data_IF_169518038078
#
_entry.id   IF_169518038078
#
_cell.length_a   1.000
_cell.length_b   1.000
_cell.length_c   1.000
_cell.angle_alpha   90.00
_cell.angle_beta   90.00
_cell.angle_gamma   90.00
#
_symmetry.space_group_name_H-M   'P 1'
#
loop_
_entity.id
_entity.type
_entity.pdbx_description
1 polymer ?
#
# COMPACT_ATOMS: atom_id res chain seq x y z
N UNK A 1 34.13 8.46 8.87
CA UNK A 1 32.87 8.16 7.65
C UNK A 1 32.02 9.35 7.82
N UNK A 2 32.21 10.73 6.98
CA UNK A 2 31.31 11.40 7.29
C UNK A 2 29.32 11.30 6.86
N UNK A 3 28.62 11.08 8.28
CA UNK A 3 27.12 10.98 7.38
C UNK A 3 26.16 11.95 6.81
N UNK A 4 27.22 12.27 6.29
CA UNK A 4 26.54 14.14 5.75
C UNK A 4 27.33 14.05 4.04
N UNK A 5 26.36 14.79 3.67
CA UNK A 5 26.41 15.30 2.05
C UNK A 5 26.17 14.32 1.26
N UNK A 6 25.91 14.96 -0.27
CA UNK A 6 25.17 14.01 -1.44
C UNK A 6 25.76 12.79 -1.85
N UNK A 7 26.95 12.37 -1.55
CA UNK A 7 27.50 11.21 -1.94
C UNK A 7 26.77 10.69 -0.53
N UNK A 8 26.76 10.15 0.02
CA UNK A 8 26.28 9.42 1.56
C UNK A 8 24.74 9.51 1.15
N UNK A 9 24.20 10.41 1.15
CA UNK A 9 22.95 10.32 0.70
C UNK A 9 22.36 8.92 -0.76
N UNK A 10 23.44 9.58 -1.72
CA UNK A 10 23.40 8.67 -2.94
C UNK A 10 23.70 7.34 -2.56
N UNK A 11 24.54 7.10 -1.75
CA UNK A 11 24.35 5.87 -1.57
C UNK A 11 23.79 5.40 -0.79
N UNK A 12 22.72 5.97 0.71
CA UNK A 12 22.16 5.72 1.41
C UNK A 12 20.69 5.77 0.47
N UNK A 13 20.61 5.99 -0.49
CA UNK A 13 19.15 5.89 -1.36
C UNK A 13 19.02 4.39 -2.16
N UNK A 14 20.26 4.50 -2.87
CA UNK A 14 20.12 2.90 -3.29
C UNK A 14 20.90 1.64 -2.56
N UNK A 15 21.09 1.90 -0.94
CA UNK A 15 20.60 0.82 -0.78
C UNK A 15 19.41 0.32 -0.07
N UNK A 16 18.46 1.44 0.13
CA UNK A 16 17.20 0.98 0.33
C UNK A 16 16.03 0.74 -0.76
N UNK A 17 16.29 1.46 -1.60
CA UNK A 17 15.74 1.18 -2.87
C UNK A 17 15.00 0.12 -3.63
N UNK A 18 15.98 -0.98 -3.68
CA UNK A 18 16.05 -2.40 -3.85
C UNK A 18 14.78 -2.84 -3.22
N UNK A 19 14.92 -2.36 -1.73
CA UNK A 19 13.14 -2.98 -0.74
C UNK A 19 12.06 -2.22 -1.34
N UNK A 20 12.39 -0.88 -2.13
CA UNK A 20 11.01 -0.14 -2.05
C UNK A 20 10.69 -0.25 -3.29
N UNK A 21 11.38 -1.16 -4.24
CA UNK A 21 10.89 -1.30 -5.36
C UNK A 21 10.28 -2.39 -5.31
N UNK A 22 10.98 -3.67 -4.89
CA UNK A 22 9.87 -4.86 -4.32
C UNK A 22 8.95 -4.62 -3.95
N UNK A 23 8.39 -3.46 -3.13
CA UNK A 23 7.31 -3.27 -2.16
C UNK A 23 6.23 -3.03 -2.90
N UNK A 24 7.14 -2.15 -4.33
CA UNK A 24 6.41 -1.45 -5.58
C UNK A 24 5.60 -2.70 -6.16
N UNK A 25 6.59 -3.72 -6.69
CA UNK A 25 6.19 -4.39 -7.43
C UNK A 25 5.02 -5.63 -6.88
N UNK A 26 4.60 -6.26 -5.44
CA UNK A 26 3.93 -6.57 -4.79
C UNK A 26 2.43 -5.93 -4.61
N UNK A 27 2.50 -4.58 -4.52
CA UNK A 27 1.47 -3.23 -4.79
C UNK A 27 1.39 -3.60 -5.97
N UNK A 28 1.91 -3.46 -7.19
CA UNK A 28 1.36 -3.76 -8.65
C UNK A 28 1.09 -5.06 -8.84
N UNK A 29 0.77 -5.88 -7.89
CA UNK A 29 1.02 -7.27 -8.71
C UNK A 29 1.85 -8.04 -9.92
N UNK A 30 2.77 -7.74 -10.04
CA UNK A 30 4.22 -7.73 -10.71
C UNK A 30 5.16 -8.96 -9.48
N UNK A 31 4.82 -9.16 -8.87
CA UNK A 31 5.80 -9.92 -7.73
C UNK A 31 5.81 -11.43 -8.13
N UNK A 32 6.75 -12.19 -8.36
CA UNK A 32 6.92 -13.41 -8.54
C UNK A 32 6.69 -14.28 -7.16
N UNK A 33 6.08 -15.52 -7.23
CA UNK A 33 5.80 -16.29 -6.33
C UNK A 33 7.07 -16.91 -6.47
N UNK A 34 7.29 -17.24 -4.70
CA UNK A 34 8.91 -18.03 -4.46
C UNK A 34 8.66 -20.17 -4.88
N UNK A 35 8.92 -20.43 -5.70
CA UNK A 35 8.63 -21.82 -6.10
C UNK A 35 9.92 -22.45 -5.56
N UNK A 36 10.11 -23.52 -4.58
CA UNK A 36 11.22 -24.23 -4.38
C UNK A 36 11.81 -25.56 -5.56
N UNK A 37 11.59 -24.94 -6.91
CA UNK A 37 11.64 -25.67 -7.91
C UNK A 37 10.91 -27.59 -7.59
N UNK A 38 10.51 -28.20 -6.46
CA UNK A 38 10.29 -29.69 -6.00
C UNK A 38 9.33 -29.99 -6.92
N UNK A 39 7.97 -29.27 -6.61
CA UNK A 39 6.52 -29.29 -7.31
C UNK A 39 5.74 -29.32 -8.68
N UNK A 40 6.30 -28.49 -9.32
CA UNK A 40 5.93 -27.94 -10.75
C UNK A 40 7.13 -27.68 -11.38
N UNK A 41 7.81 -28.17 -12.70
CA UNK A 41 8.83 -28.22 -13.72
C UNK A 41 8.50 -26.55 -13.87
N UNK A 42 9.65 -26.03 -14.25
CA UNK A 42 9.64 -24.81 -14.69
C UNK A 42 8.90 -24.27 -15.93
N UNK A 43 9.02 -25.52 -17.21
CA UNK A 43 8.39 -25.53 -18.47
C UNK A 43 6.97 -25.25 -17.92
N UNK A 44 6.23 -26.17 -16.81
CA UNK A 44 5.03 -25.83 -16.52
C UNK A 44 4.16 -24.91 -15.78
N UNK A 45 5.58 -24.35 -15.00
CA UNK A 45 5.02 -23.22 -14.07
C UNK A 45 4.72 -22.26 -14.85
N UNK A 46 5.20 -21.75 -16.41
CA UNK A 46 5.30 -20.28 -16.73
C UNK A 46 3.44 -20.27 -17.24
N UNK A 47 2.35 -21.34 -17.16
CA UNK A 47 1.29 -21.63 -17.47
C UNK A 47 0.23 -20.90 -16.44
N UNK A 48 0.77 -21.95 -15.17
CA UNK A 48 0.07 -21.73 -13.82
C UNK A 48 0.60 -20.84 -12.88
N UNK A 49 0.82 -19.47 -13.62
CA UNK A 49 1.33 -18.19 -12.54
C UNK A 49 0.17 -17.43 -11.30
N UNK A 50 0.22 -17.80 -10.69
CA UNK A 50 -0.39 -16.96 -9.78
C UNK A 50 -0.54 -15.92 -9.58
N UNK A 51 -1.84 -15.04 -9.60
CA UNK A 51 -1.46 -13.30 -9.26
C UNK A 51 -2.63 -13.79 -8.28
N UNK A 52 -1.98 -12.73 -7.08
CA UNK A 52 -2.85 -12.17 -5.92
C UNK A 52 -2.45 -11.00 -5.19
N UNK A 53 -3.97 -9.91 -5.16
CA UNK A 53 -3.86 -8.44 -5.02
C UNK A 53 -3.81 -8.09 -3.42
N UNK A 54 -3.43 -9.17 -2.47
CA UNK A 54 -4.06 -9.35 -0.92
C UNK A 54 -3.28 -7.36 -0.38
N UNK A 55 -1.77 -7.95 -1.07
CA UNK A 55 -0.96 -6.93 -0.66
C UNK A 55 -1.08 -5.51 -0.75
N UNK A 56 -1.73 -5.48 -2.53
CA UNK A 56 -2.00 -4.17 -2.52
C UNK A 56 -3.91 -3.60 -1.56
N UNK A 57 -4.13 -4.66 -1.57
CA UNK A 57 -5.79 -4.72 -0.89
C UNK A 57 -5.59 -4.36 0.81
N UNK A 58 -4.45 -4.71 1.38
CA UNK A 58 -3.72 -3.77 2.64
C UNK A 58 -3.75 -2.42 2.65
N UNK A 59 -2.72 -2.48 1.53
CA UNK A 59 -2.61 -0.91 1.27
C UNK A 59 -3.54 0.13 1.34
N UNK A 60 -4.54 -0.30 0.07
CA UNK A 60 -5.71 0.41 -0.36
C UNK A 60 -7.12 0.40 0.42
N UNK A 61 -6.93 -0.43 1.79
CA UNK A 61 -8.18 -0.64 2.72
C UNK A 61 -7.82 0.64 3.75
N UNK A 62 -6.45 0.66 4.00
CA UNK A 62 -6.54 2.27 4.77
C UNK A 62 -6.25 3.46 3.64
N UNK A 63 -5.42 3.74 2.73
CA UNK A 63 -5.07 4.50 2.08
C UNK A 63 -6.69 5.52 2.01
N UNK A 64 -7.49 4.41 1.26
CA UNK A 64 -8.89 4.87 1.13
C UNK A 64 -10.53 6.04 2.15
N UNK A 65 -9.51 5.04 3.41
CA UNK A 65 -10.12 6.19 4.26
C UNK A 65 -9.72 7.01 4.68
N UNK A 66 -8.18 7.37 4.39
CA UNK A 66 -7.14 8.40 4.47
C UNK A 66 -7.39 9.79 3.63
N UNK A 67 -9.06 10.65 3.88
CA UNK A 67 -9.02 11.87 2.76
C UNK A 67 -8.94 12.93 3.99
N UNK A 68 -7.61 13.81 3.45
CA UNK A 68 -6.95 14.85 4.16
C UNK A 68 -8.36 15.81 3.84
N UNK A 69 -8.66 17.11 4.44
CA UNK A 69 -9.51 17.82 3.69
C UNK A 69 -9.00 19.98 4.41
N UNK A 70 -7.28 19.42 4.47
CA UNK A 70 -6.71 20.88 4.35
C UNK A 70 -6.74 21.05 6.25
N UNK A 71 -6.59 22.60 6.04
CA UNK A 71 -6.01 23.03 7.90
C UNK A 71 -7.32 23.68 8.79
N UNK A 72 -7.35 23.31 9.48
CA UNK A 72 -7.92 24.26 10.83
C UNK A 72 -7.73 25.50 11.41
N UNK A 73 -7.86 26.24 11.49
CA UNK A 73 -7.09 27.69 11.85
C UNK A 73 -5.62 28.34 11.38
N UNK A 74 -6.18 28.28 9.72
CA UNK A 74 -5.23 28.41 8.80
C UNK A 74 -4.75 29.50 8.76
N UNK A 75 -3.92 30.51 9.96
CA UNK A 75 -3.56 31.63 9.69
C UNK A 75 -2.46 31.95 8.66
N UNK A 76 -1.90 30.73 8.01
CA UNK A 76 -0.82 31.36 7.00
C UNK A 76 -1.34 31.21 5.63
N UNK A 77 -2.58 30.92 5.60
CA UNK A 77 -3.31 30.68 4.39
C UNK A 77 -2.55 29.21 3.18
N UNK A 78 -2.37 28.13 3.96
CA UNK A 78 -1.83 26.76 3.44
C UNK A 78 -2.78 26.09 2.57
N UNK A 79 -4.29 26.17 3.18
CA UNK A 79 -5.46 25.39 2.09
C UNK A 79 -5.49 26.29 0.52
N UNK A 80 -4.94 27.48 0.68
CA UNK A 80 -4.66 27.99 -0.57
C UNK A 80 -3.51 27.74 -1.44
N UNK A 81 -2.27 26.68 -1.18
CA UNK A 81 -1.04 26.98 -1.47
C UNK A 81 -1.30 25.73 -2.08
N UNK A 82 -1.90 24.73 -1.07
CA UNK A 82 -2.96 22.95 -1.31
C UNK A 82 -3.96 23.24 -2.74
N UNK A 83 -4.74 23.88 -2.34
CA UNK A 83 -5.81 23.68 -3.50
C UNK A 83 -5.45 24.20 -4.54
N UNK A 84 -4.45 25.35 -4.94
CA UNK A 84 -3.37 25.31 -6.31
C UNK A 84 -2.63 24.46 -6.77
N UNK A 85 -2.35 23.31 -5.73
CA UNK A 85 -1.30 22.23 -5.85
C UNK A 85 -2.29 21.04 -6.07
N UNK A 86 -3.78 21.09 -6.69
CA UNK A 86 -4.48 19.75 -6.41
C UNK A 86 -4.53 18.99 -5.26
N UNK A 87 -5.44 19.24 -4.58
CA UNK A 87 -4.99 19.23 -3.02
C UNK A 87 -5.36 17.27 -2.62
N UNK A 88 -6.35 16.85 -3.26
CA UNK A 88 -6.30 15.55 -3.32
C UNK A 88 -5.98 14.42 -3.55
N UNK A 89 -5.54 14.79 -5.33
CA UNK A 89 -4.59 14.05 -5.69
C UNK A 89 -3.10 13.63 -5.26
N UNK A 90 -2.84 15.26 -5.11
CA UNK A 90 -1.42 15.46 -4.21
C UNK A 90 -1.13 14.37 -2.87
N UNK A 91 -2.59 14.51 -1.86
CA UNK A 91 -1.73 14.34 -0.61
C UNK A 91 -2.32 12.69 -0.58
N UNK A 92 -3.17 12.17 -1.80
CA UNK A 92 -3.56 10.72 -2.04
C UNK A 92 -2.31 9.85 -2.46
N UNK A 93 -1.77 10.44 -3.74
CA UNK A 93 -0.36 10.07 -4.44
C UNK A 93 0.76 9.96 -2.80
N UNK A 94 1.13 10.65 -2.24
CA UNK A 94 1.62 10.99 -1.33
C UNK A 94 1.60 9.73 -0.14
N UNK A 95 0.09 9.42 0.58
CA UNK A 95 -0.26 8.77 1.45
C UNK A 95 0.00 7.38 1.00
N UNK A 96 -0.42 6.71 -0.28
CA UNK A 96 -0.49 5.81 -1.12
C UNK A 96 1.18 5.34 -1.19
N UNK A 97 1.89 6.19 -1.52
CA UNK A 97 3.78 5.79 -2.18
C UNK A 97 4.51 5.32 -0.65
N UNK A 98 3.34 6.12 0.64
CA UNK A 98 4.03 6.55 1.94
C UNK A 98 3.66 4.48 2.46
N UNK A 99 2.42 4.62 2.40
CA UNK A 99 2.00 3.04 2.73
C UNK A 99 2.68 2.19 2.43
N UNK A 100 2.67 2.09 0.74
CA UNK A 100 3.68 1.22 0.16
C UNK A 100 5.41 1.19 0.10
N UNK A 101 5.68 2.12 0.87
CA UNK A 101 7.51 2.78 0.89
C UNK A 101 8.03 2.76 2.18
N UNK A 102 7.18 2.92 3.29
CA UNK A 102 7.34 3.63 4.38
C UNK A 102 7.25 4.99 4.36
N UNK A 103 7.55 5.53 3.62
CA UNK A 103 7.88 7.02 3.56
C UNK A 103 7.70 7.35 2.42
N UNK A 104 7.19 8.89 1.37
CA UNK A 104 7.31 9.27 0.44
C UNK A 104 7.55 10.58 0.85
N UNK A 105 7.91 11.37 -0.69
CA UNK A 105 8.01 13.33 0.20
C UNK A 105 7.64 14.32 -0.92
N UNK A 106 7.62 15.64 -0.20
CA UNK A 106 6.97 16.08 -1.35
C UNK A 106 7.97 17.29 -1.16
N UNK A 107 8.29 17.42 -2.59
CA UNK A 107 9.40 18.65 -2.88
C UNK A 107 8.41 19.44 -3.46
N UNK A 108 9.18 20.97 -2.84
CA UNK A 108 8.88 22.42 -2.75
C UNK A 108 9.56 23.11 -3.71
N UNK A 109 8.79 23.91 -4.50
CA UNK A 109 9.70 24.53 -5.53
C UNK A 109 8.75 25.97 -5.95
N UNK A 110 9.68 27.08 -6.38
CA UNK A 110 9.27 28.13 -7.07
C UNK A 110 8.27 28.05 -8.15
N UNK A 111 6.73 28.62 -9.00
CA UNK A 111 6.47 28.58 -9.80
C UNK A 111 6.97 29.49 -10.47
N UNK A 112 6.86 29.69 -11.99
CA UNK A 112 7.16 30.98 -12.87
C UNK A 112 6.52 32.12 -12.35
N UNK A 113 5.34 32.13 -11.78
CA UNK A 113 4.49 32.46 -11.33
C UNK A 113 4.63 33.34 -9.65
N UNK A 114 5.98 32.92 -9.24
CA UNK A 114 6.44 32.69 -7.63
C UNK A 114 5.72 32.51 -6.99
N UNK A 115 4.80 31.09 -6.85
CA UNK A 115 3.85 30.29 -5.95
C UNK A 115 4.37 29.29 -5.47
N UNK A 116 4.37 28.32 -4.88
CA UNK A 116 4.95 27.63 -4.49
C UNK A 116 4.22 26.47 -5.28
N UNK A 117 5.00 25.05 -6.14
CA UNK A 117 4.19 23.96 -6.27
C UNK A 117 5.11 22.85 -5.36
N UNK A 118 3.81 21.92 -5.32
CA UNK A 118 4.23 20.68 -4.48
C UNK A 118 4.58 19.91 -5.35
N UNK A 119 5.25 18.47 -5.19
CA UNK A 119 5.15 17.77 -5.99
C UNK A 119 5.80 16.39 -5.17
N UNK A 120 4.83 15.32 -5.51
CA UNK A 120 5.31 13.88 -4.84
C UNK A 120 6.47 13.51 -5.79
N UNK A 121 7.29 12.70 -4.82
CA UNK A 121 8.54 12.03 -4.93
C UNK A 121 8.23 10.92 -4.07
N UNK A 122 8.49 10.19 -4.94
CA UNK A 122 8.45 8.61 -4.41
C UNK A 122 9.10 8.16 -3.33
N UNK A 123 9.08 7.20 -2.62
CA UNK A 123 10.02 6.93 -1.39
C UNK A 123 11.37 5.43 -1.86
N UNK A 124 11.43 5.66 -3.61
CA UNK A 124 12.56 5.09 -4.34
C UNK A 124 13.72 5.95 -4.60
N UNK A 125 12.89 7.59 -4.58
CA UNK A 125 13.80 8.33 -5.25
C UNK A 125 14.62 9.79 -4.70
N UNK A 126 13.81 9.88 -3.09
CA UNK A 126 14.81 9.98 -2.29
C UNK A 126 14.83 9.74 -0.96
N UNK A 127 15.70 10.46 -0.56
CA UNK A 127 16.07 10.05 1.03
C UNK A 127 16.56 11.47 1.51
N UNK A 128 16.88 11.67 2.73
CA UNK A 128 17.76 12.59 3.75
C UNK A 128 18.16 12.51 5.50
N UNK A 129 19.06 13.33 5.90
CA UNK A 129 18.83 13.18 7.20
C UNK A 129 18.58 13.66 7.92
N UNK A 130 16.91 13.05 8.65
CA UNK A 130 15.64 13.39 9.76
C UNK A 130 16.36 13.80 10.84
N UNK A 131 15.87 15.42 11.57
CA UNK A 131 15.57 15.49 12.70
C UNK A 131 14.79 15.22 13.54
N UNK A 132 15.10 14.24 14.37
CA UNK A 132 14.52 13.62 15.36
C UNK A 132 13.53 14.26 15.93
N UNK A 133 13.36 15.83 16.28
CA UNK A 133 12.82 16.35 16.96
C UNK A 133 12.03 16.56 16.07
N UNK A 134 12.36 17.69 14.83
CA UNK A 134 11.18 18.53 14.05
C UNK A 134 10.80 17.70 13.27
N UNK A 135 10.99 16.50 12.90
CA UNK A 135 10.74 15.54 11.97
C UNK A 135 10.68 15.74 10.56
N UNK A 136 11.61 17.77 10.28
CA UNK A 136 12.09 17.78 8.94
C UNK A 136 13.92 17.38 8.80
N UNK A 137 13.71 17.16 7.30
CA UNK A 137 15.06 16.86 7.44
C UNK A 137 16.35 17.93 7.41
N UNK A 138 17.70 17.82 7.33
CA UNK A 138 18.62 18.55 7.70
C UNK A 138 19.09 18.84 6.04
N UNK A 139 19.63 17.69 5.82
CA UNK A 139 19.83 17.27 4.58
C UNK A 139 19.01 16.75 3.85
N UNK A 140 19.02 16.86 2.40
CA UNK A 140 17.85 15.79 1.60
C UNK A 140 18.24 15.65 -0.14
N UNK A 141 17.98 14.56 -0.55
CA UNK A 141 18.62 13.83 -2.10
C UNK A 141 17.26 13.51 -2.57
N UNK A 142 17.39 13.96 -3.94
CA UNK A 142 15.82 13.27 -5.18
C UNK A 142 16.30 13.39 -5.60
N UNK A 143 15.55 12.23 -6.45
CA UNK A 143 16.06 11.73 -8.36
C UNK A 143 14.77 12.17 -9.03
N UNK A 144 14.91 13.04 -9.91
CA UNK A 144 13.68 13.21 -10.43
C UNK A 144 13.51 12.36 -11.82
N UNK A 145 14.76 12.42 -12.55
CA UNK A 145 14.73 11.04 -13.46
C UNK A 145 15.55 10.23 -13.55
N UNK A 146 14.97 9.24 -14.11
CA UNK A 146 16.65 8.31 -14.50
C UNK A 146 16.46 7.56 -15.45
N UNK A 147 17.33 6.98 -16.22
CA UNK A 147 17.49 6.71 -17.45
C UNK A 147 17.11 5.05 -17.61
N UNK A 148 16.67 4.51 -18.59
CA UNK A 148 16.21 2.97 -18.88
C UNK A 148 17.13 2.05 -18.48
N UNK A 149 18.57 2.38 -17.87
CA UNK A 149 18.96 1.48 -16.67
C UNK A 149 18.79 1.88 -15.46
N UNK A 150 17.87 2.52 -15.06
CA UNK A 150 17.55 3.38 -13.72
C UNK A 150 18.87 4.13 -13.34
N UNK A 151 19.55 4.66 -13.20
CA UNK A 151 20.73 5.62 -13.63
C UNK A 151 20.39 6.73 -12.89
N UNK A 152 20.02 7.73 -12.02
CA UNK A 152 20.01 9.20 -12.38
C UNK A 152 20.39 9.92 -13.26
N UNK A 153 19.45 10.78 -14.11
CA UNK A 153 19.68 11.34 -15.03
C UNK A 153 19.78 13.05 -14.49
N UNK A 154 18.42 13.47 -13.47
CA UNK A 154 18.02 14.46 -12.99
C UNK A 154 18.09 14.42 -11.52
N UNK A 155 18.93 14.83 -10.72
CA UNK A 155 19.26 15.15 -8.94
C UNK A 155 19.01 16.44 -8.59
N UNK A 156 18.36 16.28 -7.55
CA UNK A 156 18.21 17.76 -6.36
C UNK A 156 19.18 17.07 -5.06
N UNK A 157 20.12 18.41 -4.47
CA UNK A 157 20.85 18.28 -3.28
C UNK A 157 19.83 19.49 -2.65
N UNK A 158 19.63 19.23 -1.42
CA UNK A 158 19.05 20.19 -0.25
C UNK A 158 19.90 20.39 0.82
N UNK A 159 19.93 21.57 0.90
CA UNK A 159 20.41 21.95 1.99
C UNK A 159 19.67 22.81 2.88
N UNK A 160 19.87 23.80 3.89
CA UNK A 160 19.40 24.95 4.80
C UNK A 160 19.43 26.39 4.01
N UNK A 161 20.62 26.27 3.50
CA UNK A 161 20.97 27.36 2.30
C UNK A 161 20.92 27.79 0.78
N UNK A 162 20.70 26.68 0.52
CA UNK A 162 20.32 25.92 -1.04
C UNK A 162 19.82 24.66 -1.39
N UNK A 163 19.44 24.65 -2.94
CA UNK A 163 18.80 23.83 -3.35
C UNK A 163 19.79 23.49 -4.59
N UNK A 164 20.53 22.23 -4.83
CA UNK A 164 21.58 22.46 -6.10
C UNK A 164 20.68 21.30 -7.00
N UNK A 165 20.83 21.73 -7.97
CA UNK A 165 20.20 20.86 -9.57
C UNK A 165 21.15 20.44 -10.33
N UNK A 166 21.23 18.90 -10.49
CA UNK A 166 22.40 18.18 -11.29
C UNK A 166 21.86 17.82 -12.22
N UNK A 167 22.67 17.45 -13.62
CA UNK A 167 21.97 16.98 -14.58
C UNK A 167 23.26 15.85 -15.04
N UNK A 168 22.94 14.73 -15.31
CA UNK A 168 24.20 13.73 -15.21
C UNK A 168 25.51 13.76 -14.41
N UNK A 169 25.29 13.79 -13.38
CA UNK A 169 25.69 14.00 -11.86
C UNK A 169 26.93 15.59 -12.11
N UNK A 170 26.95 16.58 -13.28
CA UNK A 170 27.30 17.69 -13.57
C UNK A 170 26.42 18.76 -12.59
N UNK A 171 26.56 19.43 -11.96
CA UNK A 171 25.88 20.81 -10.90
C UNK A 171 25.61 21.90 -12.34
N UNK A 172 24.32 21.86 -12.53
CA UNK A 172 23.53 23.09 -13.75
C UNK A 172 23.17 24.15 -12.79
N UNK A 173 22.88 23.80 -11.74
CA UNK A 173 21.53 25.26 -10.88
C UNK A 173 22.12 24.75 -9.65
N UNK A 174 22.31 26.24 -8.86
CA UNK A 174 21.65 26.16 -7.12
C UNK A 174 20.65 27.84 -7.13
N UNK A 175 19.46 27.24 -6.00
CA UNK A 175 18.93 27.86 -6.09
C UNK A 175 19.01 28.34 -4.29
N UNK A 176 18.93 29.78 -4.10
CA UNK A 176 18.80 29.90 -2.69
C UNK A 176 17.39 29.30 -1.47
N UNK A 177 17.70 28.95 -1.10
CA UNK A 177 16.33 28.80 -0.34
C UNK A 177 15.61 29.70 1.09
N UNK A 178 14.82 30.44 0.96
CA UNK A 178 14.02 31.05 1.67
C UNK A 178 13.62 30.11 2.83
N UNK A 179 13.36 29.24 2.89
CA UNK A 179 12.96 28.74 4.35
C UNK A 179 14.50 27.82 5.36
N UNK A 180 14.10 27.82 6.38
CA UNK A 180 14.86 27.25 7.71
C UNK A 180 15.29 26.13 7.25
N UNK A 181 15.08 24.86 6.48
CA UNK A 181 14.68 23.83 6.10
C UNK A 181 14.79 23.15 4.70
N UNK A 182 15.14 21.90 4.58
CA UNK A 182 15.46 21.39 3.00
C UNK A 182 14.33 21.33 2.38
N UNK A 183 13.81 22.21 1.69
CA UNK A 183 12.50 21.97 0.45
C UNK A 183 12.36 20.95 -0.26
N UNK A 184 12.49 19.78 0.68
CA UNK A 184 11.51 17.73 0.75
C UNK A 184 11.42 17.62 1.60
N UNK A 185 9.81 17.38 2.26
CA UNK A 185 9.66 17.21 3.06
C UNK A 185 9.19 15.76 3.54
N UNK A 186 9.31 14.83 4.41
CA UNK A 186 9.12 13.22 4.41
C UNK A 186 7.43 13.15 5.00
N UNK A 187 7.16 12.31 4.18
CA UNK A 187 5.51 12.00 4.85
C UNK A 187 5.74 10.57 4.96
N UNK A 188 5.72 10.37 6.02
CA UNK A 188 6.24 9.40 7.24
C UNK A 188 5.05 8.06 7.21
N UNK A 189 4.95 7.23 6.92
CA UNK A 189 3.85 6.13 8.14
C UNK A 189 4.64 5.39 8.76
N UNK A 190 4.04 5.61 10.08
CA UNK A 190 4.24 4.54 11.29
C UNK A 190 6.15 4.95 11.66
N UNK A 191 6.45 5.77 12.07
CA UNK A 191 7.72 6.37 12.51
C UNK A 191 7.65 5.77 14.37
N UNK A 192 8.62 5.30 14.40
CA UNK A 192 9.57 5.11 15.64
C UNK A 192 10.90 5.49 15.82
N UNK A 193 11.37 5.84 17.23
CA UNK A 193 12.77 5.82 17.38
C UNK A 193 13.93 4.61 16.77
N UNK A 194 13.38 3.67 16.08
CA UNK A 194 14.20 2.51 15.97
C UNK A 194 14.37 2.68 14.38
N UNK A 195 12.88 3.39 13.70
CA UNK A 195 12.83 3.14 12.51
C UNK A 195 12.33 4.58 12.00
N UNK A 196 13.22 5.71 11.88
CA UNK A 196 12.53 7.32 12.20
C UNK A 196 12.23 7.65 10.43
N UNK A 197 11.93 6.69 9.47
CA UNK A 197 11.63 6.53 8.31
C UNK A 197 10.24 6.04 7.92
N UNK A 198 9.68 5.18 9.41
CA UNK A 198 8.54 4.52 9.06
C UNK A 198 8.77 3.15 8.60
N UNK A 199 7.44 2.40 8.78
CA UNK A 199 6.98 1.29 7.82
C UNK A 199 6.51 1.07 6.85
N UNK A 200 6.80 0.27 6.00
CA UNK A 200 5.83 -0.05 5.01
C UNK A 200 4.61 -0.60 5.20
N UNK A 201 3.20 -0.66 4.64
CA UNK A 201 2.18 -1.56 5.21
C UNK A 201 2.54 -3.07 4.41
N UNK A 202 3.08 -3.07 3.61
CA UNK A 202 3.53 -4.49 2.83
C UNK A 202 4.78 -4.92 3.83
N UNK A 203 4.31 -5.74 4.91
CA UNK A 203 5.50 -5.80 5.91
C UNK A 203 5.78 -7.40 5.42
N UNK A 204 7.26 -8.14 5.91
CA UNK A 204 7.57 -9.05 5.65
C UNK A 204 6.53 -10.70 5.65
N UNK A 205 5.65 -10.56 7.19
CA UNK A 205 4.60 -11.43 7.43
C UNK A 205 3.77 -11.37 6.13
N UNK A 206 3.03 -10.23 6.22
CA UNK A 206 2.31 -10.20 5.15
C UNK A 206 2.32 -10.45 3.50
N UNK A 207 3.82 -10.56 3.50
CA UNK A 207 4.15 -11.02 2.33
C UNK A 207 4.68 -12.53 1.85
N UNK A 208 4.80 -13.26 3.01
CA UNK A 208 5.07 -14.32 3.58
C UNK A 208 3.69 -14.90 3.42
N UNK A 209 2.70 -14.54 3.86
CA UNK A 209 1.25 -15.36 3.64
C UNK A 209 0.26 -15.00 2.22
N UNK A 210 0.95 -14.07 1.44
CA UNK A 210 0.92 -14.50 0.50
C UNK A 210 1.26 -14.83 -0.78
N UNK A 211 2.34 -15.06 -0.68
CA UNK A 211 3.42 -15.82 -1.26
C UNK A 211 3.20 -17.80 -0.93
N UNK A 212 2.40 -17.81 0.50
CA UNK A 212 2.03 -19.50 0.61
C UNK A 212 0.70 -19.70 -0.17
N UNK A 213 -0.23 -18.30 -0.14
CA UNK A 213 -1.38 -18.45 -0.74
C UNK A 213 -1.09 -18.48 -2.32
N UNK A 214 -0.33 -17.50 -2.76
CA UNK A 214 0.21 -18.23 -4.45
C UNK A 214 0.31 -19.43 -4.71
N UNK A 215 1.45 -20.19 -3.96
CA UNK A 215 2.13 -21.32 -4.10
C UNK A 215 0.96 -22.23 -4.33
N UNK A 216 -0.53 -21.61 -2.97
CA UNK A 216 -1.25 -23.09 -2.91
C UNK A 216 -2.46 -22.87 -4.34
N UNK A 217 -2.48 -21.83 -4.45
CA UNK A 217 -3.56 -21.55 -5.76
C UNK A 217 -2.67 -21.84 -7.03
N UNK A 218 -1.64 -22.28 -7.18
CA UNK A 218 -0.53 -22.63 -8.60
C UNK A 218 -0.43 -24.70 -7.80
N UNK A 219 -0.29 -24.72 -6.96
CA UNK A 219 -0.79 -26.71 -6.70
C UNK A 219 -1.88 -26.65 -7.35
N UNK A 220 -2.88 -26.28 -6.29
CA UNK A 220 -4.42 -26.48 -6.31
C UNK A 220 -4.80 -26.39 -8.33
N UNK A 221 -4.24 -25.38 -8.83
CA UNK A 221 -4.04 -25.14 -10.57
C UNK A 221 -4.00 -26.63 -11.23
N UNK A 222 -2.59 -26.88 -10.89
CA UNK A 222 -2.10 -27.99 -11.55
C UNK A 222 -2.69 -29.43 -10.94
N UNK A 223 -2.79 -29.54 -10.06
CA UNK A 223 -3.87 -30.74 -9.19
C UNK A 223 -4.95 -30.74 -9.66
N UNK A 224 -5.79 -29.48 -9.75
CA UNK A 224 -7.67 -29.49 -11.20
C UNK A 224 -7.22 -30.06 -12.78
N UNK A 225 -6.09 -29.83 -13.08
CA UNK A 225 -5.79 -30.40 -14.42
C UNK A 225 -5.95 -32.17 -14.25
N UNK A 226 -5.06 -32.63 -13.21
CA UNK A 226 -5.10 -33.98 -13.07
C UNK A 226 -6.58 -34.26 -12.72
N UNK A 227 -7.08 -33.86 -11.70
CA UNK A 227 -8.78 -33.57 -11.21
C UNK A 227 -9.61 -34.29 -12.51
N UNK A 228 -9.32 -33.27 -13.33
CA UNK A 228 -10.47 -32.96 -14.76
C UNK A 228 -10.21 -34.15 -15.88
N UNK A 229 -9.14 -34.58 -15.59
CA UNK A 229 -8.03 -35.72 -16.87
C UNK A 229 -7.45 -37.04 -16.05
N UNK A 230 -8.35 -38.04 -14.91
CA UNK A 230 -7.73 -39.04 -14.42
C UNK A 230 -6.91 -39.32 -15.18
N UNK A 231 -5.52 -40.11 -14.45
CA UNK A 231 -4.72 -40.98 -15.59
C UNK A 231 -5.58 -42.36 -15.29
N UNK A 232 -5.51 -43.35 -16.31
CA UNK A 232 -5.82 -44.84 -16.32
C UNK A 232 -4.16 -45.34 -16.44
N UNK A 233 -4.72 -46.65 -16.40
CA UNK A 233 -3.76 -47.95 -15.99
C UNK A 233 -4.37 -48.96 -16.42
N UNK A 234 -3.33 -50.12 -17.68
CA UNK A 234 -3.67 -51.28 -17.84
C UNK A 234 -2.70 -51.96 -17.37
N UNK A 235 -3.00 -53.10 -16.45
CA UNK A 235 -2.27 -54.30 -16.01
C UNK A 235 -2.14 -56.04 -17.21
N UNK A 236 -1.30 -56.86 -17.19
CA UNK A 236 -1.33 -57.39 -17.89
C UNK A 236 -1.84 -57.46 -19.71
N UNK A 237 -1.49 -56.09 -20.45
CA UNK A 237 -1.34 -56.64 -21.85
C UNK A 237 -0.20 -57.26 -22.41
N UNK A 238 -0.58 -58.12 -23.52
CA UNK A 238 0.10 -58.74 -23.93
C UNK A 238 1.51 -58.22 -24.39
N UNK A 239 2.61 -58.93 -24.60
CA UNK A 239 4.22 -58.33 -25.21
C UNK A 239 3.60 -57.52 -26.52
N UNK A 240 2.79 -58.10 -27.32
CA UNK A 240 2.67 -57.58 -28.90
C UNK A 240 1.42 -56.21 -29.13
N UNK A 241 0.90 -56.01 -27.80
CA UNK A 241 0.11 -54.99 -27.76
C UNK A 241 0.55 -53.53 -28.18
N UNK A 242 0.17 -52.81 -29.31
CA UNK A 242 0.33 -51.61 -29.45
C UNK A 242 0.23 -50.48 -28.50
N UNK A 243 1.05 -49.43 -28.18
CA UNK A 243 1.17 -48.49 -27.38
C UNK A 243 -0.17 -48.14 -28.01
N UNK A 244 -0.92 -47.69 -27.13
CA UNK A 244 -1.88 -46.67 -27.10
C UNK A 244 -1.99 -45.17 -26.96
N UNK A 245 -2.22 -44.60 -28.11
CA UNK A 245 -1.87 -42.85 -27.87
C UNK A 245 -3.22 -42.16 -26.53
N UNK A 246 -2.02 -41.67 -25.86
CA UNK A 246 -2.28 -41.01 -24.62
C UNK A 246 -3.88 -40.10 -24.35
N UNK A 247 -3.61 -39.61 -26.15
CA UNK A 247 -5.12 -38.78 -26.10
C UNK A 247 -6.56 -39.54 -26.44
N UNK A 248 -6.42 -40.64 -27.12
CA UNK A 248 -7.68 -41.55 -27.21
C UNK A 248 -7.72 -42.42 -25.57
N UNK A 249 -6.65 -42.32 -24.64
CA UNK A 249 -6.78 -42.96 -23.83
C UNK A 249 -7.47 -42.03 -22.41
N UNK A 250 -7.57 -40.43 -22.86
CA UNK A 250 -8.02 -39.49 -21.65
C UNK A 250 -9.48 -38.82 -22.16
N UNK A 251 -10.05 -39.26 -23.59
CA UNK A 251 -11.67 -38.59 -23.53
C UNK A 251 -12.41 -39.81 -24.33
N UNK A 252 -13.51 -39.49 -23.24
CA UNK A 252 -14.54 -41.32 -23.62
C UNK A 252 -14.86 -41.88 -24.40
N UNK A 253 -13.49 -42.90 -24.99
CA UNK A 253 -13.39 -43.61 -25.85
C UNK A 253 -13.64 -45.26 -24.66
N UNK A 254 -14.59 -45.88 -25.74
CA UNK A 254 -14.30 -47.39 -25.05
C UNK A 254 -13.24 -47.67 -25.10
N UNK A 255 -12.46 -48.35 -24.42
CA UNK A 255 -11.09 -48.93 -24.05
C UNK A 255 -11.91 -50.22 -24.01
N UNK A 256 -11.56 -50.78 -25.31
CA UNK A 256 -11.72 -52.67 -25.95
C UNK A 256 -9.62 -52.85 -25.60
N UNK A 257 -9.73 -53.69 -24.82
CA UNK A 257 -8.97 -54.92 -24.63
C UNK A 257 -9.26 -56.53 -24.84
N UNK A 258 -8.28 -57.27 -25.45
CA UNK A 258 -8.54 -58.44 -25.71
C UNK A 258 -7.67 -59.16 -24.82
N UNK A 259 -8.05 -60.44 -24.42
CA UNK A 259 -7.21 -61.40 -23.21
C UNK A 259 -5.80 -61.46 -24.07
N UNK A 260 -4.78 -61.66 -23.03
CA UNK A 260 -3.34 -61.55 -23.35
C UNK A 260 -3.61 -63.36 -23.88
N UNK A 261 -2.13 -63.88 -24.16
CA UNK A 261 -1.83 -65.48 -25.07
C UNK A 261 -1.87 -65.87 -23.60
N UNK A 262 -2.14 -66.10 -22.74
CA UNK A 262 -2.87 -66.90 -21.71
C UNK A 262 -3.98 -67.41 -21.13
N UNK A 263 -4.74 -66.60 -22.04
CA UNK A 263 -6.23 -66.29 -21.60
C UNK A 263 -7.22 -65.54 -20.67
N UNK A 264 -5.95 -64.74 -19.66
CA UNK A 264 -6.51 -63.72 -18.82
C UNK A 264 -6.78 -62.48 -19.31
N UNK A 265 -7.51 -62.00 -18.50
CA UNK A 265 -8.28 -60.27 -18.53
C UNK A 265 -7.24 -59.67 -18.46
N UNK A 266 -7.13 -58.11 -19.29
CA UNK A 266 -6.02 -57.18 -18.67
C UNK A 266 -7.06 -56.27 -17.38
N UNK A 267 -6.45 -56.12 -16.32
CA UNK A 267 -6.72 -54.83 -15.52
C UNK A 267 -6.84 -53.82 -15.67
N UNK A 268 -7.75 -53.10 -15.57
CA UNK A 268 -8.02 -51.57 -16.04
C UNK A 268 -8.16 -51.06 -14.69
N UNK A 269 -7.39 -50.15 -14.11
CA UNK A 269 -7.53 -48.83 -13.06
C UNK A 269 -7.57 -47.55 -13.87
N UNK A 270 -7.99 -47.14 -12.36
CA UNK A 270 -7.64 -45.48 -12.47
C UNK A 270 -7.02 -44.97 -11.44
N UNK A 271 -6.40 -44.02 -11.75
CA UNK A 271 -5.55 -43.79 -10.34
C UNK A 271 -6.71 -42.73 -9.49
N UNK A 272 -6.57 -43.12 -7.96
CA UNK A 272 -7.61 -41.88 -7.44
C UNK A 272 -7.39 -40.30 -7.70
N UNK A 273 -8.13 -39.91 -7.75
CA UNK A 273 -8.53 -38.41 -7.84
C UNK A 273 -8.11 -37.95 -6.70
N UNK A 274 -7.46 -36.63 -6.60
CA UNK A 274 -6.90 -36.41 -5.32
C UNK A 274 -7.85 -35.51 -4.50
N UNK A 275 -8.14 -35.35 -3.63
CA UNK A 275 -9.44 -34.35 -2.93
C UNK A 275 -8.54 -32.82 -3.41
N UNK A 276 -9.67 -32.01 -3.39
CA UNK A 276 -8.98 -30.44 -3.33
C UNK A 276 -9.27 -29.89 -2.26
N UNK A 277 -10.18 -30.16 -1.23
CA UNK A 277 -10.21 -29.27 0.28
C UNK A 277 -9.06 -29.06 0.64
N UNK A 278 -7.86 -29.74 0.49
CA UNK A 278 -6.84 -29.92 1.06
C UNK A 278 -6.64 -28.16 0.90
N UNK A 279 -6.57 -27.90 -0.52
CA UNK A 279 -5.56 -26.31 -0.79
C UNK A 279 -6.80 -25.40 -0.40
N UNK A 280 -8.54 -25.51 -0.11
CA UNK A 280 -9.35 -24.24 0.54
C UNK A 280 -8.60 -23.79 1.56
N UNK A 281 -8.62 -25.49 2.72
CA UNK A 281 -7.74 -25.08 3.94
C UNK A 281 -6.48 -24.32 3.57
N UNK A 282 -5.47 -24.92 3.22
CA UNK A 282 -4.39 -23.95 3.07
C UNK A 282 -4.58 -22.50 2.41
N UNK A 283 -5.25 -22.44 1.68
CA UNK A 283 -5.84 -21.08 1.07
C UNK A 283 -6.57 -19.91 2.18
N UNK A 284 -7.55 -20.40 3.29
CA UNK A 284 -8.27 -19.87 3.99
C UNK A 284 -7.27 -19.63 5.28
N UNK A 285 -6.51 -20.93 5.92
CA UNK A 285 -4.62 -20.38 6.70
C UNK A 285 -4.21 -19.20 6.42
N UNK A 286 -3.81 -19.67 5.04
CA UNK A 286 -3.14 -17.96 4.19
C UNK A 286 -3.91 -16.58 4.44
N UNK A 287 -5.25 -16.98 4.18
CA UNK A 287 -5.62 -15.44 4.71
C UNK A 287 -6.14 -14.82 5.65
N UNK A 288 -6.58 -16.20 6.48
CA UNK A 288 -6.01 -15.55 8.25
C UNK A 288 -4.96 -14.87 8.90
N UNK A 289 -4.26 -15.60 8.59
CA UNK A 289 -2.66 -15.13 8.89
C UNK A 289 -2.33 -13.79 8.03
N UNK A 290 -2.63 -13.74 6.96
CA UNK A 290 -2.71 -12.25 6.35
C UNK A 290 -3.80 -11.40 6.66
N UNK A 291 -4.93 -11.67 7.03
CA UNK A 291 -6.01 -10.43 7.84
C UNK A 291 -5.71 -10.19 9.57
N UNK A 292 -5.07 -11.46 9.80
CA UNK A 292 -4.39 -11.17 11.38
C UNK A 292 -3.28 -9.81 11.11
N UNK A 293 -2.47 -9.96 10.29
CA UNK A 293 -1.15 -9.38 10.38
C UNK A 293 -1.14 -7.82 9.65
N UNK A 294 -2.76 -7.63 9.20
CA UNK A 294 -2.82 -6.61 8.30
C UNK A 294 -3.78 -5.59 8.78
N UNK A 295 -4.64 -6.03 10.04
CA UNK A 295 -5.94 -5.96 10.45
C UNK A 295 -7.49 -5.92 9.85
N UNK A 296 -7.08 -6.68 8.50
CA UNK A 296 -8.23 -7.01 7.74
C UNK A 296 -9.13 -8.11 8.27
N UNK A 297 -10.26 -8.01 7.72
CA UNK A 297 -10.84 -9.42 8.18
C UNK A 297 -11.09 -10.27 6.90
N UNK A 298 -11.59 -11.54 7.18
CA UNK A 298 -11.78 -12.93 6.36
C UNK A 298 -12.71 -12.40 4.68
N UNK A 299 -13.43 -11.36 4.88
CA UNK A 299 -14.14 -11.25 4.47
C UNK A 299 -13.93 -10.15 3.22
N UNK A 300 -12.91 -9.50 4.04
CA UNK A 300 -12.25 -7.96 2.78
C UNK A 300 -11.29 -9.19 2.16
N UNK A 301 -10.70 -10.35 2.44
CA UNK A 301 -9.98 -11.65 0.90
C UNK A 301 -10.56 -12.11 0.77
N UNK A 302 -12.42 -12.17 0.60
CA UNK A 302 -12.88 -13.02 -0.62
C UNK A 302 -13.48 -13.79 0.21
N UNK A 303 -13.60 -13.96 1.62
CA UNK A 303 -13.78 -15.92 2.63
C UNK A 303 -15.05 -14.82 3.08
N UNK A 304 -16.26 -14.84 2.62
CA UNK A 304 -17.34 -14.25 3.30
C UNK A 304 -17.91 -15.56 4.46
N UNK A 305 -18.56 -14.73 5.55
CA UNK A 305 -18.95 -15.64 6.61
C UNK A 305 -20.62 -16.24 6.00
N UNK A 306 -20.99 -17.38 6.64
CA UNK A 306 -22.17 -17.79 5.97
C UNK A 306 -23.27 -17.09 6.86
N UNK A 307 -23.17 -16.47 7.95
CA UNK A 307 -24.05 -15.71 8.60
C UNK A 307 -23.88 -14.03 8.67
N UNK A 308 -24.83 -13.60 7.82
CA UNK A 308 -24.91 -11.79 7.92
C UNK A 308 -24.64 -11.43 9.13
N UNK A 309 -23.28 -10.72 9.31
CA UNK A 309 -23.17 -10.08 10.49
C UNK A 309 -24.23 -8.49 11.02
N UNK A 310 -24.51 -8.41 12.24
CA UNK A 310 -24.87 -7.05 11.89
C UNK A 310 -23.89 -5.87 11.94
N UNK A 311 -24.40 -4.29 11.61
CA UNK A 311 -23.95 -3.50 11.56
C UNK A 311 -22.73 -2.74 12.58
N UNK A 312 -23.01 -3.40 13.65
CA UNK A 312 -22.49 -3.32 15.08
C UNK A 312 -21.26 -4.66 14.97
N UNK A 313 -21.24 -5.51 14.84
CA UNK A 313 -20.55 -6.63 14.36
C UNK A 313 -19.30 -6.21 13.00
N UNK A 314 -19.76 -5.85 12.19
CA UNK A 314 -19.12 -5.38 11.18
C UNK A 314 -18.14 -4.16 11.39
N UNK A 315 -18.33 -3.56 12.22
CA UNK A 315 -17.88 -2.02 12.62
C UNK A 315 -16.66 -2.83 13.72
N UNK A 316 -17.24 -3.31 14.67
CA UNK A 316 -15.69 -4.02 15.75
C UNK A 316 -14.94 -4.81 15.28
N UNK A 317 -15.27 -5.63 13.83
CA UNK A 317 -14.27 -6.39 12.93
C UNK A 317 -13.53 -5.63 12.57
N UNK A 318 -13.19 -4.13 12.11
CA UNK A 318 -13.06 -3.29 11.45
C UNK A 318 -12.12 -2.61 12.71
N UNK A 319 -12.25 -2.57 13.79
CA UNK A 319 -11.29 -1.89 14.92
C UNK A 319 -10.11 -1.80 14.82
N UNK A 320 -9.44 -3.09 14.71
CA UNK A 320 -8.04 -2.55 14.12
C UNK A 320 -7.78 -1.66 12.87
N UNK A 321 -8.20 -1.82 11.82
CA UNK A 321 -8.26 -1.12 10.63
C UNK A 321 -8.13 0.35 11.22
N UNK A 322 -9.61 0.92 12.11
CA UNK A 322 -9.59 1.84 12.63
C UNK A 322 -8.61 2.48 13.18
N UNK A 323 -8.22 2.04 14.10
CA UNK A 323 -7.09 2.49 15.11
C UNK A 323 -5.35 2.66 14.07
N UNK A 324 -5.36 2.05 12.90
CA UNK A 324 -4.32 1.82 12.54
C UNK A 324 -4.43 3.07 11.56
N UNK A 325 -5.62 3.37 10.72
CA UNK A 325 -5.68 4.60 9.80
C UNK A 325 -5.96 5.81 10.70
N UNK A 326 -6.62 5.69 12.32
CA UNK A 326 -6.72 6.91 12.98
C UNK A 326 -4.96 7.36 13.27
N UNK A 327 -3.98 6.24 13.60
CA UNK A 327 -2.65 6.54 13.98
C UNK A 327 -1.94 7.60 12.20
N UNK A 328 -2.10 6.58 11.32
CA UNK A 328 -1.85 7.37 9.78
C UNK A 328 -2.12 9.01 9.74
N UNK A 329 -3.65 9.33 10.54
CA UNK A 329 -3.91 11.06 10.11
C UNK A 329 -2.98 11.20 10.61
N UNK A 330 -2.33 11.02 12.07
CA UNK A 330 -1.73 11.85 12.75
C UNK A 330 -0.18 11.96 12.74
N UNK A 331 0.42 10.64 11.62
CA UNK A 331 1.58 10.60 10.98
C UNK A 331 1.38 11.62 9.48
N UNK A 332 0.88 11.44 9.29
CA UNK A 332 0.58 12.24 7.74
C UNK A 332 0.30 13.58 7.88
N UNK A 333 -0.63 13.75 8.54
CA UNK A 333 -1.20 15.62 9.05
C UNK A 333 -0.01 15.92 9.34
N UNK A 334 0.97 15.56 10.21
CA UNK A 334 2.10 16.24 10.97
C UNK A 334 3.19 16.81 9.38
N UNK A 335 3.81 15.64 8.62
CA UNK A 335 4.18 16.02 6.97
C UNK A 335 3.18 16.72 6.63
N UNK A 336 2.19 16.52 6.04
CA UNK A 336 1.20 18.10 5.35
C UNK A 336 1.54 19.45 5.94
N UNK A 337 1.59 19.16 7.21
CA UNK A 337 1.77 20.70 7.81
C UNK A 337 3.12 21.00 7.90
N UNK A 338 4.10 20.25 7.70
CA UNK A 338 5.45 20.96 7.62
C UNK A 338 5.37 21.10 6.32
N UNK A 339 5.41 20.37 4.99
CA UNK A 339 5.50 20.69 3.89
C UNK A 339 4.18 22.03 3.24
N UNK A 340 3.12 22.18 4.39
CA UNK A 340 2.44 23.83 3.65
C UNK A 340 3.25 24.76 4.73
N UNK A 341 4.04 24.74 6.05
CA UNK A 341 5.20 25.47 6.37
C UNK A 341 6.25 25.84 5.43
N UNK A 342 6.77 25.04 4.48
CA UNK A 342 8.15 25.21 4.17
C UNK A 342 7.25 25.95 2.94
N UNK A 343 6.66 25.52 2.18
CA UNK A 343 5.77 26.25 1.11
C UNK A 343 5.06 27.66 1.14
N UNK A 344 4.75 28.03 2.12
CA UNK A 344 4.72 29.28 2.72
C UNK A 344 5.54 30.12 3.14
N UNK A 345 7.07 29.33 3.53
CA UNK A 345 8.19 30.83 3.25
C UNK A 345 8.71 30.57 2.13
N UNK A 346 8.09 29.69 1.11
CA UNK A 346 9.03 29.82 -0.37
C UNK A 346 7.76 30.77 -1.08
N UNK A 347 6.52 30.90 -0.96
CA UNK A 347 5.19 32.02 -1.45
C UNK A 347 5.74 33.37 -0.67
N UNK A 348 5.75 33.43 0.55
CA UNK A 348 6.39 34.70 1.23
C UNK A 348 7.60 35.18 1.31
N UNK A 349 8.70 34.27 0.46
CA UNK A 349 10.19 34.55 0.89
C UNK A 349 10.27 34.48 1.87
N UNK A 350 9.69 34.18 2.67
CA UNK A 350 10.78 34.51 4.39
C UNK A 350 10.73 33.87 5.22
N UNK A 351 11.37 32.98 6.07
CA UNK A 351 11.82 31.72 7.41
C UNK A 351 11.31 32.07 8.57
N UNK A 352 9.39 31.84 8.04
CA UNK A 352 8.72 31.43 9.32
C UNK A 352 9.61 30.31 9.99
N UNK A 353 9.28 30.79 11.74
CA UNK A 353 9.62 29.93 12.57
C UNK A 353 8.15 28.75 12.76
N UNK A 354 8.42 27.48 12.56
CA UNK A 354 7.93 26.27 13.12
C UNK A 354 6.86 26.40 13.87
N UNK A 355 7.01 27.00 15.52
CA UNK A 355 6.16 27.34 16.19
C UNK A 355 5.05 28.14 16.00
N UNK A 356 5.62 29.10 15.30
CA UNK A 356 3.97 30.23 14.43
C UNK A 356 2.98 29.94 13.75
N UNK A 357 2.78 28.37 13.62
CA UNK A 357 1.74 27.41 13.25
C UNK A 357 1.20 26.51 14.42
N UNK A 358 1.53 26.61 15.39
CA UNK A 358 0.85 25.53 16.91
C UNK A 358 -0.08 25.51 16.90
N UNK A 359 -1.41 26.66 15.97
CA UNK A 359 -3.04 26.48 16.26
C UNK A 359 -3.59 25.75 14.89
N UNK A 360 -2.41 25.78 14.34
CA UNK A 360 -2.92 24.90 12.37
C UNK A 360 -2.94 23.25 12.81
N UNK A 361 -3.76 22.74 12.47
CA UNK A 361 -4.01 21.49 12.73
C UNK A 361 -4.55 20.88 11.67
N UNK A 362 -4.10 19.89 10.75
CA UNK A 362 -4.65 18.72 9.91
C UNK A 362 -5.79 18.43 10.19
N UNK A 363 -6.56 18.53 8.90
CA UNK A 363 -8.27 18.21 8.83
C UNK A 363 -8.05 17.14 8.51
N UNK A 364 -9.25 15.89 8.79
CA UNK A 364 -9.43 14.46 7.94
C UNK A 364 -11.51 14.38 7.69
N UNK A 365 -11.49 13.38 7.23
CA UNK A 365 -12.71 12.47 6.92
C UNK A 365 -12.68 12.08 8.36
N UNK A 366 -13.66 11.47 8.71
CA UNK A 366 -14.51 10.21 9.43
C UNK A 366 -13.70 9.12 8.87
N UNK A 367 -13.33 7.78 9.34
CA UNK A 367 -12.47 6.86 9.21
C UNK A 367 -13.71 6.33 8.50
N UNK A 368 -14.89 5.95 9.21
CA UNK A 368 -16.45 5.62 8.72
C UNK A 368 -17.18 6.44 8.99
N UNK A 369 -17.60 7.02 7.52
CA UNK A 369 -19.19 7.86 7.37
C UNK A 369 -20.54 7.38 8.22
N UNK A 370 -21.18 7.99 9.41
CA UNK A 370 -22.05 7.15 9.59
C UNK A 370 -23.24 7.14 8.84
N UNK A 371 -24.00 6.51 8.76
CA UNK A 371 -25.08 6.36 7.82
C UNK A 371 -25.81 7.14 8.82
N UNK A 372 -27.00 7.09 7.62
CA UNK A 372 -28.40 8.39 8.38
C UNK A 372 -28.97 8.03 9.68
N UNK A 373 -28.89 6.45 9.75
CA UNK A 373 -29.45 6.09 11.03
C UNK A 373 -28.48 6.29 12.47
N UNK A 374 -26.88 6.31 12.45
CA UNK A 374 -25.93 6.72 12.96
C UNK A 374 -26.10 7.84 13.39
N UNK A 375 -26.88 8.95 12.32
CA UNK A 375 -26.51 10.23 12.36
C UNK A 375 -27.85 10.95 13.05
N UNK A 376 -28.59 10.46 13.12
CA UNK A 376 -30.06 10.62 13.61
C UNK A 376 -29.56 10.45 15.32
N UNK A 377 -29.13 9.09 15.83
CA UNK A 377 -28.81 8.81 17.16
C UNK A 377 -27.49 9.39 17.53
N UNK A 378 -26.50 10.14 16.90
CA UNK A 378 -26.02 11.10 16.90
C UNK A 378 -26.23 12.34 17.83
N UNK A 379 -27.73 12.55 16.93
CA UNK A 379 -27.92 14.20 16.83
C UNK A 379 -28.88 14.53 18.01
N UNK A 380 -29.89 13.02 18.39
CA UNK A 380 -30.66 12.53 19.61
C UNK A 380 -29.52 12.90 21.17
N UNK A 381 -27.99 12.23 20.54
CA UNK A 381 -27.57 12.12 22.09
C UNK A 381 -26.98 13.68 22.64
N UNK A 382 -26.47 14.40 21.46
CA UNK A 382 -26.17 15.79 21.29
C UNK A 382 -27.08 16.51 21.88
N UNK A 383 -28.37 16.63 21.61
CA UNK A 383 -29.06 17.04 21.84
C UNK A 383 -29.68 17.41 23.23
N UNK A 384 -29.69 15.79 23.90
CA UNK A 384 -29.68 15.46 25.13
C UNK A 384 -28.34 15.82 26.03
N UNK A 385 -27.27 15.60 25.72
CA UNK A 385 -26.31 15.93 26.24
C UNK A 385 -25.96 17.87 26.31
N UNK A 386 -26.31 18.67 25.22
CA UNK A 386 -26.44 19.91 25.18
C UNK A 386 -27.66 20.87 26.37
N UNK A 387 -28.56 19.80 26.10
CA UNK A 387 -29.64 20.22 27.18
C UNK A 387 -29.02 20.00 28.71
N UNK A 388 -28.24 19.20 28.94
CA UNK A 388 -27.96 18.54 30.64
C UNK A 388 -26.51 19.80 30.41
N UNK A 389 -25.82 20.09 29.17
CA UNK A 389 -24.85 21.00 29.45
C UNK A 389 -24.65 21.94 28.05
N UNK A 390 -25.33 23.30 28.60
CA UNK A 390 -25.74 23.75 27.40
C UNK A 390 -24.20 24.16 26.64
N UNK A 391 -24.18 24.32 25.05
CA UNK A 391 -22.54 24.90 24.35
C UNK A 391 -21.71 23.69 24.34
N UNK A 392 -21.97 22.32 25.10
CA UNK A 392 -20.97 21.29 25.29
C UNK A 392 -20.41 21.02 24.14
N UNK A 393 -21.40 20.40 23.06
CA UNK A 393 -21.23 20.53 21.51
C UNK A 393 -21.45 21.22 20.64
N UNK A 394 -20.50 21.70 20.03
CA UNK A 394 -20.60 22.84 18.83
C UNK A 394 -20.42 22.17 17.46
N UNK A 395 -20.91 23.65 16.81
CA UNK A 395 -20.57 23.42 15.22
C UNK A 395 -19.57 22.47 14.17
N UNK A 396 -18.42 22.51 15.49
CA UNK A 396 -16.94 22.00 14.67
C UNK A 396 -16.82 20.07 14.91
N UNK A 397 -17.43 19.79 16.24
CA UNK A 397 -17.50 18.76 16.63
C UNK A 397 -18.76 17.89 16.05
N UNK A 398 -19.98 18.83 15.86
CA UNK A 398 -21.02 18.15 15.30
C UNK A 398 -20.42 17.79 13.92
N UNK A 399 -19.23 18.70 12.90
CA UNK A 399 -19.00 18.29 11.35
C UNK A 399 -18.23 17.00 11.58
N UNK A 400 -17.13 17.43 12.65
CA UNK A 400 -16.31 15.82 13.28
C UNK A 400 -16.52 14.40 13.29
N UNK A 401 -18.06 14.42 14.07
CA UNK A 401 -18.49 13.31 14.39
C UNK A 401 -19.42 13.03 12.90
N UNK A 402 -20.42 13.72 12.23
CA UNK A 402 -20.91 13.25 11.36
C UNK A 402 -20.71 13.14 9.97
N UNK A 403 -19.14 13.85 9.93
CA UNK A 403 -18.48 14.29 8.72
C UNK A 403 -19.03 15.76 7.18
N UNK A 404 -20.42 15.60 8.25
CA UNK A 404 -21.28 16.69 6.73
C UNK A 404 -20.45 17.98 6.88
N UNK A 405 -20.63 19.01 6.04
CA UNK A 405 -19.99 20.31 6.01
C UNK A 405 -21.24 20.87 5.90
N UNK A 406 -21.90 21.73 6.82
CA UNK A 406 -23.08 22.46 7.19
C UNK A 406 -23.03 23.52 6.38
N UNK A 407 -23.58 24.37 5.83
CA UNK A 407 -23.35 25.42 5.38
C UNK A 407 -22.95 26.81 6.22
N UNK A 408 -21.89 27.15 5.20
CA UNK A 408 -21.57 28.22 6.27
C UNK A 408 -22.68 29.20 6.70
N UNK A 409 -22.62 30.16 7.32
CA UNK A 409 -23.65 31.10 7.91
C UNK A 409 -22.52 32.48 6.82
N UNK A 410 -23.14 32.80 5.39
CA UNK A 410 -22.67 33.69 4.93
C UNK A 410 -23.46 35.35 5.71
N UNK A 411 -22.61 35.52 6.76
CA UNK A 411 -22.49 36.87 7.09
C UNK A 411 -22.01 37.76 6.30
#
# INVERSE_FOLDING_TARGET
KNLEGIEYLRNKLEHYRHGALKRQKIYDMKDESINFGITIPPEIRRMFKATLGWGAKAVDAIADRLVFRGFENDNFNLNEIYNLNSSDVLTDDAILSALVNSCSFIYISEGEDGFPRLQVVHGSDATGVLDPVTRLLTEAYAVLSRDDHGKPVEELYFTEEYTEYFVDGKLEARFPNPAPYPLLVPIIHRPDSSRPFGRSRITKAAVYYQNYAKRTLERADVTAEFYSWPQKYVVGLSQEAEPMEAWKATISSFLQFTKDDEGDKPELGQFKVPSMSPFTEQLRTAASGFAGETGLTLDDLGFPSDNPSSAEAIKASHETLRLMAEKAKRDFGLGFLNAGYLAACVRDNYPYQRYQLYQTKPKWEPIFKPDASAIATIGDGINKINQAVPGFFGKETLRDLTGIEGEDDVN
#
